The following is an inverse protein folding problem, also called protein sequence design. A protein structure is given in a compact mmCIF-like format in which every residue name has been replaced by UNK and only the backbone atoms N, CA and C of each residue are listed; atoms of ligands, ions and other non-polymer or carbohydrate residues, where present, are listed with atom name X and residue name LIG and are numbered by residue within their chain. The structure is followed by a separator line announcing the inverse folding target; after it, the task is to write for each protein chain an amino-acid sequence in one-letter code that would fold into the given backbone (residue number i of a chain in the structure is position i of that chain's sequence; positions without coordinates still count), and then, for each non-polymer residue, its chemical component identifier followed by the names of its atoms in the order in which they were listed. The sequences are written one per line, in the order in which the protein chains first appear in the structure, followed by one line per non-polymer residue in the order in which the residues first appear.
data_IF_435826590178
#
_entry.id   IF_435826590178
#
_cell.length_a   1.000
_cell.length_b   1.000
_cell.length_c   1.000
_cell.angle_alpha   90.00
_cell.angle_beta   90.00
_cell.angle_gamma   90.00
#
_symmetry.space_group_name_H-M   'P 1'
#
loop_
_entity.id
_entity.type
_entity.pdbx_description
1 polymer ?
#
# COMPACT_ATOMS: atom_id res chain seq x y z
N UNK A 1 22.51 18.13 8.17
CA UNK A 1 22.67 16.80 8.29
C UNK A 1 23.30 16.04 8.79
N UNK A 2 23.62 15.62 9.95
CA UNK A 2 24.83 15.15 11.21
C UNK A 2 25.17 13.77 9.97
N UNK A 3 27.02 13.94 10.40
CA UNK A 3 27.64 12.70 10.19
C UNK A 3 26.74 11.19 10.67
N UNK A 4 26.51 11.51 11.84
CA UNK A 4 25.74 10.77 12.59
C UNK A 4 24.41 9.36 11.84
N UNK A 5 23.77 10.37 11.37
CA UNK A 5 22.46 10.00 10.70
C UNK A 5 22.90 8.95 9.57
N UNK A 6 23.87 9.66 8.75
CA UNK A 6 24.19 9.04 8.01
C UNK A 6 25.20 7.47 8.33
N UNK A 7 25.78 7.24 9.39
CA UNK A 7 26.41 5.95 10.11
C UNK A 7 25.01 5.14 10.30
N UNK A 8 24.25 6.18 11.22
CA UNK A 8 22.91 5.00 11.15
C UNK A 8 22.18 4.37 10.19
N UNK A 9 22.05 4.88 9.16
CA UNK A 9 21.45 4.65 8.35
C UNK A 9 22.04 3.48 7.34
N UNK A 10 24.11 3.66 7.00
CA UNK A 10 24.97 2.45 6.39
C UNK A 10 24.98 1.40 7.67
N UNK A 11 24.97 1.23 9.31
CA UNK A 11 24.59 0.44 10.13
C UNK A 11 23.26 -0.29 9.80
N UNK A 12 22.25 -0.04 9.70
CA UNK A 12 20.72 -0.59 9.12
C UNK A 12 20.76 -1.50 8.07
N UNK A 13 21.38 -0.95 6.85
CA UNK A 13 21.86 -0.98 5.54
C UNK A 13 22.34 -2.51 5.67
N UNK A 14 22.97 -3.12 6.55
CA UNK A 14 24.58 -4.00 6.77
C UNK A 14 23.73 -5.50 7.46
N UNK A 15 22.36 -4.99 8.50
CA UNK A 15 21.79 -5.88 9.11
C UNK A 15 21.29 -6.92 8.42
N UNK A 16 21.18 -8.53 8.52
CA UNK A 16 20.63 -9.04 7.83
C UNK A 16 19.18 -9.21 8.21
N UNK A 17 18.12 -9.54 7.28
CA UNK A 17 16.60 -9.02 7.32
C UNK A 17 15.80 -9.80 8.26
N UNK A 18 14.81 -9.33 9.19
CA UNK A 18 14.78 -10.28 10.10
C UNK A 18 14.09 -11.77 9.55
N UNK A 19 13.47 -12.57 10.80
CA UNK A 19 13.40 -13.75 10.00
C UNK A 19 11.37 -13.53 9.37
N UNK A 20 11.50 -14.16 8.38
CA UNK A 20 10.10 -14.33 8.02
C UNK A 20 8.97 -14.68 9.18
N UNK A 21 8.23 -14.59 8.77
CA UNK A 21 6.74 -15.09 10.00
C UNK A 21 6.61 -16.26 9.61
N UNK A 22 6.31 -17.08 10.58
CA UNK A 22 6.28 -18.67 10.37
C UNK A 22 5.17 -19.19 9.51
N UNK A 23 4.52 -18.20 9.60
CA UNK A 23 2.95 -18.54 8.72
C UNK A 23 2.82 -18.51 7.31
N UNK A 24 3.86 -17.83 6.75
CA UNK A 24 4.44 -17.57 5.73
C UNK A 24 5.76 -17.99 4.68
N UNK A 25 6.50 -18.90 6.08
CA UNK A 25 7.93 -19.54 5.52
C UNK A 25 7.32 -20.84 4.08
N UNK A 26 6.20 -21.34 4.53
CA UNK A 26 6.03 -22.33 3.28
C UNK A 26 5.74 -21.42 1.99
N UNK A 27 4.97 -20.28 1.80
CA UNK A 27 4.68 -19.87 1.01
C UNK A 27 5.97 -18.90 0.44
N UNK A 28 6.81 -18.06 1.21
CA UNK A 28 8.08 -18.07 0.50
C UNK A 28 9.06 -18.58 -0.02
N UNK A 29 8.98 -19.82 0.17
CA UNK A 29 9.55 -20.84 -0.11
C UNK A 29 9.15 -21.66 -1.53
N UNK A 30 7.82 -21.12 -2.07
CA UNK A 30 7.71 -21.70 -3.36
C UNK A 30 7.53 -20.42 -4.25
N UNK A 31 7.17 -19.18 -3.56
CA UNK A 31 6.89 -18.05 -4.08
C UNK A 31 7.65 -16.97 -3.80
N UNK A 32 8.70 -17.02 -4.67
CA UNK A 32 9.97 -16.14 -3.88
C UNK A 32 9.51 -14.17 -3.94
N UNK A 33 8.47 -14.43 -4.69
CA UNK A 33 7.84 -12.73 -4.72
C UNK A 33 6.78 -12.14 -3.97
N UNK A 34 6.25 -13.78 -3.27
CA UNK A 34 5.34 -13.30 -1.95
C UNK A 34 6.07 -12.51 -0.84
N UNK A 35 5.27 -11.39 -0.86
CA UNK A 35 5.40 -10.19 0.28
C UNK A 35 4.73 -9.83 1.72
N UNK A 36 3.30 -10.02 1.26
CA UNK A 36 2.03 -10.25 2.13
C UNK A 36 1.03 -10.80 1.39
N UNK A 37 -0.08 -10.46 2.99
CA UNK A 37 -1.48 -11.03 3.03
C UNK A 37 -2.24 -9.67 3.28
N UNK A 38 -2.88 -9.38 2.30
CA UNK A 38 -4.31 -8.27 2.73
C UNK A 38 -5.41 -8.94 3.18
N UNK A 39 -6.07 -8.75 3.93
CA UNK A 39 -7.82 -8.86 4.35
C UNK A 39 -8.43 -7.58 4.74
N UNK A 40 -9.64 -7.57 3.99
CA UNK A 40 -10.67 -6.85 4.49
C UNK A 40 -11.95 -7.60 5.32
N UNK A 41 -12.24 -7.29 6.51
CA UNK A 41 -13.25 -8.54 6.83
C UNK A 41 -14.46 -7.94 6.22
N UNK A 42 -15.80 -8.74 6.02
CA UNK A 42 -16.83 -8.79 5.45
C UNK A 42 -16.98 -7.99 3.70
N UNK A 43 -15.53 -8.14 3.17
CA UNK A 43 -15.30 -8.51 1.67
C UNK A 43 -14.28 -9.19 1.08
N UNK A 44 -14.50 -9.08 -0.30
CA UNK A 44 -13.95 -9.89 -0.62
C UNK A 44 -12.43 -9.86 -0.97
N UNK A 45 -11.24 -8.58 -0.30
CA UNK A 45 -10.33 -8.70 -0.20
C UNK A 45 -10.07 -9.34 0.76
N UNK A 46 -9.13 -10.74 0.60
CA UNK A 46 -8.34 -11.60 1.16
C UNK A 46 -7.65 -12.54 0.02
N UNK A 47 -6.30 -11.88 -0.27
CA UNK A 47 -5.19 -11.80 -1.53
C UNK A 47 -3.84 -11.92 -0.83
N UNK A 48 -3.06 -12.63 -1.45
CA UNK A 48 -1.28 -12.49 -1.71
C UNK A 48 -1.42 -10.93 -2.26
N UNK A 49 0.03 -10.76 -1.29
CA UNK A 49 0.44 -9.41 -2.06
C UNK A 49 2.05 -9.70 -2.63
N UNK A 50 1.90 -9.41 -3.93
CA UNK A 50 3.90 -9.77 -4.23
C UNK A 50 4.32 -8.39 -4.29
N UNK A 51 5.96 -8.85 -4.24
CA UNK A 51 6.63 -8.02 -4.49
C UNK A 51 7.72 -8.34 -5.92
N UNK A 52 8.31 -7.53 -6.81
CA UNK A 52 8.99 -7.38 -7.71
C UNK A 52 9.79 -6.36 -7.95
N UNK A 53 10.99 -5.95 -7.03
CA UNK A 53 12.19 -4.71 -7.22
C UNK A 53 12.06 -4.43 -8.83
N UNK A 54 12.32 -5.29 -9.97
CA UNK A 54 12.51 -5.46 -11.17
C UNK A 54 12.02 -5.04 -12.10
N UNK A 55 10.74 -5.20 -12.26
CA UNK A 55 9.70 -5.41 -12.92
C UNK A 55 8.37 -4.96 -12.28
N UNK A 56 7.76 -4.17 -11.97
CA UNK A 56 6.61 -3.49 -11.41
C UNK A 56 5.43 -3.83 -11.76
N UNK A 57 5.20 -4.15 -13.34
CA UNK A 57 4.04 -4.47 -13.61
C UNK A 57 3.92 -5.91 -13.90
N UNK A 58 4.71 -6.80 -13.21
CA UNK A 58 5.35 -8.34 -13.96
C UNK A 58 3.73 -8.66 -13.59
N UNK A 59 3.17 -8.87 -11.96
CA UNK A 59 1.67 -9.32 -11.89
C UNK A 59 0.24 -8.75 -12.01
N UNK A 60 1.09 -7.65 -13.09
CA UNK A 60 -0.50 -6.78 -13.41
C UNK A 60 -1.40 -7.81 -14.64
N UNK A 61 -0.69 -8.80 -14.75
CA UNK A 61 -2.11 -9.96 -15.52
C UNK A 61 -1.28 -10.86 -15.67
N UNK A 62 -0.80 -11.86 -14.30
CA UNK A 62 -0.23 -12.84 -14.39
C UNK A 62 -0.60 -13.21 -12.59
N UNK A 63 -1.04 -14.60 -12.50
CA UNK A 63 -1.48 -15.15 -11.47
C UNK A 63 -0.19 -15.73 -10.24
N UNK A 64 -0.03 -15.88 -9.17
CA UNK A 64 0.65 -16.25 -8.30
C UNK A 64 2.05 -17.57 -8.84
N UNK A 65 1.56 -18.18 -9.63
CA UNK A 65 2.11 -19.39 -10.52
C UNK A 65 2.95 -18.51 -11.35
N UNK A 66 2.96 -17.12 -11.84
CA UNK A 66 3.21 -16.38 -13.32
C UNK A 66 2.82 -17.28 -14.93
N UNK A 67 1.40 -17.57 -14.56
CA UNK A 67 0.46 -17.80 -15.20
C UNK A 67 -0.13 -16.56 -16.16
N UNK A 68 -0.79 -16.62 -17.17
CA UNK A 68 -1.68 -15.54 -17.59
C UNK A 68 -2.82 -15.48 -16.78
N UNK A 69 -3.03 -14.48 -16.32
CA UNK A 69 -4.34 -14.03 -15.58
C UNK A 69 -5.28 -12.88 -15.60
N UNK A 70 -6.02 -12.26 -16.33
CA UNK A 70 -6.98 -11.41 -16.95
C UNK A 70 -7.19 -10.63 -15.35
N UNK A 71 -7.17 -11.36 -14.44
CA UNK A 71 -7.27 -10.23 -12.96
C UNK A 71 -5.87 -9.96 -12.24
N UNK A 72 -4.67 -10.51 -12.35
CA UNK A 72 -3.61 -10.10 -12.19
C UNK A 72 -3.65 -10.67 -10.60
N UNK A 73 -2.74 -10.54 -10.12
CA UNK A 73 -2.35 -10.35 -8.36
C UNK A 73 -1.85 -9.05 -7.91
N UNK A 74 -2.65 -9.33 -6.79
CA UNK A 74 -1.99 -7.90 -5.87
C UNK A 74 -0.54 -7.75 -5.91
N UNK A 75 -0.11 -6.22 -6.28
CA UNK A 75 1.65 -5.90 -6.02
C UNK A 75 1.76 -4.96 -5.35
N UNK A 76 2.67 -4.61 -4.45
CA UNK A 76 3.48 -3.53 -4.33
C UNK A 76 4.24 -2.52 -5.12
N UNK A 77 4.42 -1.35 -4.67
CA UNK A 77 5.43 -1.12 -5.70
C UNK A 77 6.57 -1.64 -5.40
N UNK A 78 7.26 -1.54 -6.49
CA UNK A 78 8.58 -1.95 -7.39
C UNK A 78 9.72 -1.29 -5.78
N UNK A 79 9.36 0.25 -5.72
CA UNK A 79 10.24 0.91 -4.35
C UNK A 79 10.25 0.62 -3.16
N UNK A 80 8.98 -0.36 -2.47
CA UNK A 80 9.10 -0.74 -1.20
C UNK A 80 10.23 -1.26 -0.39
N UNK A 81 10.47 -1.24 0.35
CA UNK A 81 11.80 -1.85 1.31
C UNK A 81 10.97 -2.54 2.68
N UNK A 82 10.97 -3.15 2.37
CA UNK A 82 9.69 -4.52 3.90
C UNK A 82 11.06 -4.60 4.54
N UNK A 83 12.39 -4.45 4.77
CA UNK A 83 13.17 -4.69 5.47
C UNK A 83 13.51 -3.54 6.53
N UNK A 84 13.48 -1.92 5.91
CA UNK A 84 13.70 -1.20 6.58
C UNK A 84 11.99 -0.77 7.18
N UNK A 85 11.28 -1.08 6.49
CA UNK A 85 9.76 -1.10 6.08
C UNK A 85 9.31 0.42 5.65
N UNK A 86 9.50 0.67 4.20
CA UNK A 86 9.19 2.01 3.48
C UNK A 86 7.83 2.60 4.57
N UNK A 87 8.24 4.23 4.76
CA UNK A 87 6.66 5.01 5.04
C UNK A 87 5.30 4.55 4.36
N UNK A 88 5.25 4.60 3.61
CA UNK A 88 4.09 4.15 2.72
C UNK A 88 4.29 2.92 1.83
N UNK A 89 3.67 1.73 2.05
CA UNK A 89 3.56 0.87 1.32
C UNK A 89 2.07 1.23 0.54
N UNK A 90 2.70 1.10 -0.90
CA UNK A 90 1.66 0.75 -2.05
C UNK A 90 0.96 -0.65 -2.47
N UNK A 91 -0.12 -1.02 -2.19
CA UNK A 91 -0.89 -2.29 -3.03
C UNK A 91 -1.64 -1.76 -4.40
N UNK A 92 -1.19 -2.08 -5.53
CA UNK A 92 -1.88 -1.95 -6.36
C UNK A 92 -2.66 -3.59 -7.49
N UNK A 93 -4.31 -2.84 -7.83
CA UNK A 93 -5.24 -3.98 -7.56
C UNK A 93 -5.54 -3.70 -8.65
N UNK A 94 -6.61 -4.60 -9.35
CA UNK A 94 -7.53 -4.15 -11.14
C UNK A 94 -8.91 -4.17 -9.84
N UNK A 95 -9.21 -3.51 -10.64
CA UNK A 95 -10.50 -2.86 -10.94
C UNK A 95 -11.71 -3.93 -11.38
N UNK A 96 -12.15 -5.02 -11.15
CA UNK A 96 -12.73 -6.08 -11.74
C UNK A 96 -14.02 -5.85 -11.64
N UNK A 97 -14.58 -5.61 -12.72
CA UNK A 97 -16.13 -5.62 -12.90
C UNK A 97 -16.69 -6.43 -11.71
N UNK A 98 -16.63 -7.83 -11.84
CA UNK A 98 -17.04 -8.79 -10.97
C UNK A 98 -17.27 -8.20 -9.33
N UNK A 99 -15.53 -7.05 -9.04
CA UNK A 99 -15.72 -6.74 -7.79
C UNK A 99 -14.64 -7.96 -7.15
N UNK A 100 -13.64 -8.76 -8.32
CA UNK A 100 -12.58 -9.11 -7.70
C UNK A 100 -11.54 -8.29 -7.60
N UNK A 101 -10.32 -8.54 -6.92
CA UNK A 101 -9.16 -7.88 -6.72
C UNK A 101 -9.81 -6.83 -5.74
N UNK A 102 -9.39 -5.58 -6.52
CA UNK A 102 -10.19 -3.77 -5.97
C UNK A 102 -10.87 -3.63 -6.67
N UNK A 103 -11.83 -4.47 -7.41
CA UNK A 103 -12.96 -3.94 -8.03
C UNK A 103 -14.22 -3.42 -6.76
N UNK A 104 -14.29 -4.44 -5.37
CA UNK A 104 -14.76 -3.45 -4.64
C UNK A 104 -14.57 -2.40 -3.65
N UNK A 105 -13.37 -1.97 -4.11
CA UNK A 105 -12.92 -0.59 -3.21
C UNK A 105 -13.48 0.39 -3.82
N UNK A 106 -14.67 0.67 -5.34
CA UNK A 106 -15.64 1.42 -5.06
C UNK A 106 -16.53 1.91 -4.34
N UNK A 107 -16.87 0.58 -3.86
CA UNK A 107 -18.10 0.67 -2.02
C UNK A 107 -17.64 1.45 -1.00
N UNK A 108 -16.49 2.26 -1.35
CA UNK A 108 -15.68 3.12 -0.24
C UNK A 108 -16.36 4.41 -0.31
N UNK A 109 -16.54 4.31 -1.53
CA UNK A 109 -17.56 6.01 -1.65
C UNK A 109 -18.58 6.09 -1.24
N UNK A 110 -19.17 5.10 -0.51
CA UNK A 110 -20.33 5.14 0.61
C UNK A 110 -19.61 5.49 1.80
N UNK A 111 -20.02 6.68 2.49
CA UNK A 111 -19.48 7.01 3.86
C UNK A 111 -19.49 5.79 5.07
N UNK A 112 -20.68 5.25 5.27
CA UNK A 112 -21.18 4.20 5.79
C UNK A 112 -20.22 2.92 5.71
N UNK A 113 -20.58 2.55 4.05
CA UNK A 113 -19.44 1.21 3.89
C UNK A 113 -18.14 1.81 4.57
N UNK A 114 -17.28 2.97 4.00
CA UNK A 114 -15.94 3.09 4.56
C UNK A 114 -16.15 3.06 6.20
N UNK A 115 -16.69 3.62 7.06
CA UNK A 115 -16.81 3.01 8.56
C UNK A 115 -16.82 2.28 8.92
N UNK A 116 -17.98 1.24 8.13
CA UNK A 116 -18.00 -0.35 8.59
C UNK A 116 -16.68 -0.73 7.85
N UNK A 117 -16.58 -0.73 7.39
CA UNK A 117 -14.58 -0.93 6.17
C UNK A 117 -13.30 -1.18 6.82
N UNK A 118 -13.43 -0.14 7.58
CA UNK A 118 -11.88 1.00 8.06
C UNK A 118 -10.92 0.04 8.13
N UNK A 119 -11.07 -0.73 8.96
CA UNK A 119 -10.07 -1.69 9.56
C UNK A 119 -9.45 -2.61 8.35
N UNK A 120 -8.20 -2.68 7.92
CA UNK A 120 -7.67 -3.56 7.14
C UNK A 120 -6.47 -4.03 7.94
N UNK A 121 -6.32 -5.63 7.69
CA UNK A 121 -5.51 -7.08 7.90
C UNK A 121 -4.30 -6.45 6.56
N UNK A 122 -2.87 -6.47 7.15
CA UNK A 122 -2.14 -6.29 6.20
C UNK A 122 -0.85 -6.86 6.83
N UNK A 123 -0.30 -7.79 6.67
CA UNK A 123 0.91 -8.27 7.12
C UNK A 123 1.94 -8.53 6.03
N UNK A 124 2.91 -7.93 6.23
CA UNK A 124 4.48 -8.23 5.35
C UNK A 124 4.98 -9.94 5.82
N UNK A 125 5.77 -10.40 4.62
CA UNK A 125 6.57 -11.68 5.54
C UNK A 125 7.25 -10.90 6.79
N UNK A 126 7.24 -10.15 7.61
CA UNK A 126 8.10 -10.18 8.40
C UNK A 126 7.75 -9.22 9.83
N UNK A 127 6.29 -8.79 9.56
CA UNK A 127 5.87 -8.06 10.69
C UNK A 127 3.68 -8.25 10.16
N UNK A 128 3.01 -8.32 11.24
CA UNK A 128 1.64 -8.50 11.33
C UNK A 128 1.44 -6.85 11.33
N UNK A 129 0.12 -6.54 10.93
CA UNK A 129 -0.43 -5.36 11.18
C UNK A 129 -1.66 -5.32 10.76
N UNK A 130 -2.47 -4.08 11.77
CA UNK A 130 -4.07 -3.70 11.84
C UNK A 130 -3.73 -2.44 11.06
N UNK A 131 -4.83 -1.89 10.16
CA UNK A 131 -4.44 -0.41 9.85
C UNK A 131 -5.75 0.10 9.85
N UNK A 132 -5.66 1.41 9.79
CA UNK A 132 -7.50 1.92 9.70
C UNK A 132 -7.35 3.34 8.45
N UNK A 133 -8.31 3.07 8.07
CA UNK A 133 -8.44 3.93 6.36
C UNK A 133 -8.44 4.71 7.20
N UNK A 134 -8.06 6.32 6.92
CA UNK A 134 -8.10 7.71 7.14
C UNK A 134 -8.72 8.55 5.98
N UNK A 135 -8.15 8.19 4.47
CA UNK A 135 -9.03 9.01 3.27
C UNK A 135 -9.05 8.01 2.81
N UNK A 136 -10.56 8.48 1.86
CA UNK A 136 -10.72 7.71 0.40
C UNK A 136 -10.65 8.51 -0.45
N UNK A 137 -10.34 8.44 -1.60
CA UNK A 137 -9.06 9.21 -2.65
C UNK A 137 -9.71 9.37 -3.80
N UNK A 138 -9.59 10.26 -4.47
CA UNK A 138 -9.87 10.35 -6.20
C UNK A 138 -8.82 10.86 -6.92
N UNK A 139 -8.13 10.48 -7.35
CA UNK A 139 -7.19 11.44 -8.17
C UNK A 139 -6.84 11.19 -9.44
N UNK A 140 -7.24 12.23 -10.56
CA UNK A 140 -7.01 12.47 -11.83
C UNK A 140 -5.42 11.91 -12.38
N UNK A 141 -5.24 11.08 -13.57
CA UNK A 141 -4.36 10.17 -13.99
C UNK A 141 -3.46 11.70 -14.41
N UNK A 142 -1.99 11.35 -13.91
CA UNK A 142 -0.95 12.70 -14.20
C UNK A 142 0.11 12.10 -15.25
N UNK A 143 0.38 13.12 -16.57
CA UNK A 143 1.07 12.73 -17.22
C UNK A 143 2.33 12.92 -16.75
N UNK A 144 3.38 12.15 -17.25
CA UNK A 144 4.85 11.83 -16.61
C UNK A 144 5.42 13.17 -16.80
N UNK A 145 5.35 14.20 -17.86
CA UNK A 145 5.59 15.80 -17.84
C UNK A 145 5.17 17.03 -16.85
N UNK A 146 3.55 16.34 -16.25
CA UNK A 146 3.22 17.51 -14.80
C UNK A 146 4.02 17.30 -13.55
N UNK A 147 4.07 18.86 -13.17
CA UNK A 147 4.59 18.94 -11.88
C UNK A 147 3.72 18.81 -10.88
N UNK A 148 2.43 18.52 -10.89
CA UNK A 148 0.98 18.09 -10.61
C UNK A 148 1.58 16.52 -9.39
N UNK A 149 1.17 16.86 -8.31
CA UNK A 149 1.02 15.95 -7.15
C UNK A 149 0.76 15.13 -7.53
N UNK A 150 1.67 13.96 -7.28
CA UNK A 150 1.55 12.01 -7.40
C UNK A 150 1.16 11.36 -6.18
N UNK A 151 0.29 10.61 -5.83
CA UNK A 151 0.39 9.94 -4.70
C UNK A 151 0.96 9.01 -4.47
N UNK A 152 1.41 8.17 -5.68
CA UNK A 152 2.15 6.77 -6.11
C UNK A 152 3.67 7.56 -5.75
N UNK A 153 4.22 8.47 -5.49
CA UNK A 153 5.21 8.75 -5.04
C UNK A 153 5.59 8.76 -4.79
N UNK A 154 5.40 8.88 -3.35
CA UNK A 154 5.21 8.99 -1.55
C UNK A 154 5.64 7.43 -1.04
N UNK A 155 6.95 7.37 -0.97
CA UNK A 155 7.36 5.93 -0.59
C UNK A 155 7.80 5.69 0.61
N UNK A 156 8.59 7.05 0.92
CA UNK A 156 9.31 7.72 2.19
C UNK A 156 9.28 8.37 2.24
N UNK A 157 9.18 8.89 3.56
CA UNK A 157 9.26 10.59 4.48
C UNK A 157 10.20 10.75 4.62
N UNK A 158 11.23 11.63 4.02
CA UNK A 158 12.63 12.02 4.35
C UNK A 158 12.99 13.29 5.45
N UNK A 159 11.48 13.50 5.96
CA UNK A 159 11.39 14.64 6.89
C UNK A 159 10.09 14.85 7.57
N UNK A 160 9.93 15.37 8.18
CA UNK A 160 8.46 15.85 8.83
C UNK A 160 7.75 16.56 7.79
N UNK A 161 8.50 18.17 7.38
CA UNK A 161 7.87 18.86 6.35
C UNK A 161 7.10 18.14 5.02
N UNK A 162 8.26 17.05 4.56
CA UNK A 162 7.81 15.82 3.84
C UNK A 162 6.56 14.94 3.77
N UNK A 163 6.67 14.46 4.99
CA UNK A 163 5.12 13.86 5.16
C UNK A 163 3.83 14.87 5.73
N UNK A 164 4.12 15.87 6.08
CA UNK A 164 3.24 16.93 6.52
C UNK A 164 2.23 17.39 5.15
N UNK A 165 3.82 17.91 4.30
CA UNK A 165 3.05 18.25 2.29
C UNK A 165 2.54 17.24 1.78
N UNK A 166 2.23 15.86 2.06
CA UNK A 166 2.11 14.69 1.72
C UNK A 166 0.80 14.44 2.41
N UNK A 167 0.87 14.56 3.73
CA UNK A 167 -0.47 14.27 4.10
C UNK A 167 -1.83 15.47 3.58
N UNK A 168 -1.01 16.64 3.21
CA UNK A 168 -2.01 17.48 3.29
C UNK A 168 -2.63 17.71 1.66
N UNK A 169 -1.85 16.80 0.71
CA UNK A 169 -2.26 16.89 -0.58
C UNK A 169 -3.18 15.78 -0.65
N UNK A 170 -3.20 14.36 0.07
CA UNK A 170 -4.22 13.28 0.31
C UNK A 170 -5.57 14.07 1.10
N UNK A 171 -5.19 15.02 1.91
CA UNK A 171 -6.73 15.54 2.44
C UNK A 171 -7.02 15.94 1.23
N UNK A 172 -6.95 16.83 0.78
CA UNK A 172 -7.31 17.63 -0.53
C UNK A 172 -8.05 16.93 -1.80
N UNK A 173 -7.43 15.87 -1.92
CA UNK A 173 -7.91 14.54 -2.62
C UNK A 173 -8.41 14.06 -2.02
N UNK A 174 -9.37 13.53 -1.04
CA UNK A 174 -10.09 13.23 -0.32
C UNK A 174 -11.35 13.22 -0.41
N UNK A 175 -12.40 12.40 -0.82
CA UNK A 175 -13.80 12.61 -0.47
C UNK A 175 -13.75 12.63 0.81
N UNK A 176 -13.81 11.64 1.90
CA UNK A 176 -13.99 11.00 3.09
C UNK A 176 -12.85 11.12 3.80
N UNK A 177 -12.61 11.94 4.61
CA UNK A 177 -11.27 12.11 5.91
C UNK A 177 -11.72 11.87 6.87
N UNK A 178 -11.15 11.10 7.72
CA UNK A 178 -11.21 10.38 9.52
C UNK A 178 -10.48 12.08 10.23
N UNK A 179 -11.46 11.72 11.04
CA UNK A 179 -10.78 12.44 12.78
C UNK A 179 -9.12 11.88 13.01
N UNK A 180 -9.33 10.38 13.20
CA UNK A 180 -7.46 10.53 13.53
C UNK A 180 -6.88 10.11 12.75
N UNK A 181 -5.82 11.65 12.37
CA UNK A 181 -5.09 11.55 11.24
C UNK A 181 -3.55 11.00 11.46
N UNK A 182 -2.49 10.51 10.32
CA UNK A 182 -1.23 10.11 10.67
C UNK A 182 -0.20 11.30 11.13
N UNK A 183 0.34 11.20 12.02
CA UNK A 183 1.75 12.05 12.07
C UNK A 183 2.62 11.61 11.55
N UNK A 184 3.96 12.12 11.38
CA UNK A 184 5.48 12.01 11.09
C UNK A 184 5.84 10.26 11.86
N UNK A 185 6.30 9.86 11.07
CA UNK A 185 6.94 8.30 12.20
C UNK A 185 5.63 7.38 12.05
N UNK A 186 4.55 7.67 11.69
CA UNK A 186 3.63 6.73 11.25
C UNK A 186 3.85 5.77 10.23
N UNK A 187 3.46 4.68 10.18
CA UNK A 187 3.49 3.56 8.98
C UNK A 187 2.22 3.85 8.21
N UNK A 188 2.18 3.77 6.65
CA UNK A 188 1.13 3.77 6.13
C UNK A 188 0.84 2.79 5.22
N UNK A 189 0.13 2.58 4.62
CA UNK A 189 -0.99 2.01 3.68
C UNK A 189 -1.75 2.19 2.25
N UNK A 190 -1.67 2.12 1.38
CA UNK A 190 -2.23 2.29 0.38
C UNK A 190 -2.51 1.57 -0.50
N UNK A 191 -4.07 1.28 -1.04
CA UNK A 191 -4.62 0.64 -1.68
C UNK A 191 -5.27 1.29 -2.73
N UNK A 192 -4.25 1.22 -4.10
CA UNK A 192 -4.85 2.01 -5.35
C UNK A 192 -5.20 0.95 -6.21
N UNK A 193 -6.14 1.32 -7.01
CA UNK A 193 -6.57 0.70 -8.11
C UNK A 193 -5.22 0.90 -9.80
N UNK A 194 -5.43 -0.32 -10.14
CA UNK A 194 -4.12 -0.12 -11.56
C UNK A 194 -4.14 0.43 -13.01
N UNK A 195 -5.70 0.17 -13.16
CA UNK A 195 -6.95 0.99 -14.01
C UNK A 195 -7.43 2.15 -13.66
N UNK A 196 -8.13 2.86 -14.46
CA UNK A 196 -9.24 4.13 -14.26
C UNK A 196 -9.86 3.87 -13.50
N UNK A 197 -10.32 4.36 -12.49
CA UNK A 197 -11.85 4.21 -11.85
C UNK A 197 -12.98 5.07 -12.51
N UNK A 198 -12.71 6.05 -13.11
CA UNK A 198 -13.29 7.17 -14.54
C UNK A 198 -12.10 7.38 -15.25
N UNK A 199 -12.48 7.91 -16.67
CA UNK A 199 -12.25 8.17 -18.10
C UNK A 199 -10.53 8.75 -17.74
N UNK A 200 -10.37 9.52 -16.44
CA UNK A 200 -9.20 10.12 -16.10
C UNK A 200 -8.93 10.06 -14.45
N UNK A 201 -9.69 9.42 -13.92
CA UNK A 201 -9.58 9.09 -12.53
C UNK A 201 -9.35 7.82 -11.95
N UNK A 202 -8.62 7.35 -10.72
CA UNK A 202 -8.04 6.53 -9.97
C UNK A 202 -8.46 6.61 -8.38
N UNK A 203 -9.34 5.53 -7.93
CA UNK A 203 -9.97 5.33 -6.68
C UNK A 203 -8.65 5.22 -5.83
N UNK A 204 -8.47 5.14 -4.83
CA UNK A 204 -7.22 5.30 -3.99
C UNK A 204 -7.54 5.23 -2.21
N UNK A 205 -7.22 4.48 -1.35
CA UNK A 205 -7.43 4.48 -0.27
C UNK A 205 -6.33 4.98 0.92
N UNK A 206 -5.76 5.53 1.61
CA UNK A 206 -4.88 5.52 2.34
C UNK A 206 -5.16 5.48 4.03
N UNK A 207 -4.43 4.27 4.43
CA UNK A 207 -4.77 4.02 5.63
C UNK A 207 -3.32 4.36 6.85
N UNK A 208 -3.87 4.58 8.10
CA UNK A 208 -2.43 4.45 9.22
C UNK A 208 -2.40 3.02 10.22
N UNK A 209 -0.81 2.36 9.91
CA UNK A 209 -0.93 1.70 10.73
C UNK A 209 -1.66 1.67 12.29
N UNK A 210 -2.54 0.97 13.11
CA UNK A 210 -2.97 0.87 14.61
C UNK A 210 -1.81 1.17 15.36
N UNK A 211 -1.88 1.32 16.11
CA UNK A 211 -0.76 1.46 17.55
C UNK A 211 -0.99 0.13 18.49
N UNK A 212 -0.36 -1.06 18.45
CA UNK A 212 -0.92 -2.16 19.24
C UNK A 212 -1.01 -1.42 20.92
N UNK A 213 -2.29 -1.68 21.09
CA UNK A 213 -2.40 -1.87 22.92
C UNK A 213 -1.19 -2.12 23.62
N UNK A 214 -0.71 -1.50 24.38
CA UNK A 214 0.17 -1.93 25.61
C UNK A 214 -0.79 -2.56 26.74
#
# INVERSE_FOLDING_TARGET
RGLGDVYKRQERENEPPPPVLPEYEAIVAQHSDFAGWITIDGTKIDYPVMLTPNDGDYYLKRNVNGEDDINGTLFMDPRTDLVQRSTNIIIYGHNMKSGAMFGSLKKYLDEDYWREHAQIRFDTIYEKGTYEVFAVCLAKVQYRNSQEFRYYDFIQADSEEAFNDYLDHIIQLSVFTGTDLPVYGDELLTLSTCNNFTEDGRLFLVAKKCREAE
#
